data_IF_504476929241
#
_entry.id   IF_504476929241
#
_cell.length_a   1.000
_cell.length_b   1.000
_cell.length_c   1.000
_cell.angle_alpha   90.00
_cell.angle_beta   90.00
_cell.angle_gamma   90.00
#
_symmetry.space_group_name_H-M   'P 1'
#
loop_
_entity.id
_entity.type
_entity.pdbx_description
1 polymer ?
#
# COMPACT_ATOMS: atom_id res chain seq x y z
N UNK A 1 -6.05 16.77 1.79
CA UNK A 1 -6.13 15.63 1.07
C UNK A 1 -6.37 14.42 1.55
N UNK A 2 -7.10 13.63 1.02
CA UNK A 2 -7.01 12.21 1.53
C UNK A 2 -5.60 11.34 1.68
N UNK A 3 -4.97 11.58 1.14
CA UNK A 3 -3.51 10.84 1.00
C UNK A 3 -2.34 10.97 2.19
N UNK A 4 -2.16 12.83 2.22
CA UNK A 4 -1.15 13.00 2.91
C UNK A 4 -1.21 12.60 4.28
N UNK A 5 0.15 12.45 4.32
CA UNK A 5 0.32 11.61 5.79
C UNK A 5 0.19 10.27 6.07
N UNK A 6 -0.78 9.80 5.34
CA UNK A 6 -1.49 7.99 5.71
C UNK A 6 -0.19 7.27 5.32
N UNK A 7 -0.14 6.35 6.42
CA UNK A 7 0.81 4.98 6.08
C UNK A 7 0.10 3.94 5.22
N UNK A 8 1.45 3.76 4.48
CA UNK A 8 0.48 2.45 3.98
C UNK A 8 1.98 0.97 3.80
N UNK A 9 1.62 0.08 3.64
CA UNK A 9 2.43 -1.34 3.54
C UNK A 9 2.07 -1.65 1.98
N UNK A 10 2.88 -1.92 1.24
CA UNK A 10 3.71 -2.66 -0.12
C UNK A 10 3.66 -3.68 -0.24
N UNK A 11 3.20 -4.69 -0.78
CA UNK A 11 3.81 -6.39 -1.12
C UNK A 11 3.51 -6.93 -2.34
N UNK A 12 4.41 -7.51 -2.73
CA UNK A 12 4.35 -8.24 -3.89
C UNK A 12 5.66 -8.34 -5.17
N UNK A 13 5.31 -8.44 -6.02
CA UNK A 13 6.68 -8.30 -7.19
C UNK A 13 7.83 -7.35 -7.24
N UNK A 14 8.74 -7.49 -6.82
CA UNK A 14 9.74 -6.34 -6.58
C UNK A 14 9.50 -4.66 -7.76
N UNK A 15 9.42 -5.00 -9.12
CA UNK A 15 9.03 -4.09 -9.62
C UNK A 15 7.70 -3.36 -9.77
N UNK A 16 6.92 -4.41 -9.28
CA UNK A 16 5.57 -3.82 -9.06
C UNK A 16 5.15 -2.89 -7.65
N UNK A 17 5.94 -3.40 -6.83
CA UNK A 17 6.24 -3.09 -5.23
C UNK A 17 6.73 -1.65 -5.24
N UNK A 18 7.96 -1.45 -6.14
CA UNK A 18 8.66 0.10 -6.07
C UNK A 18 7.84 0.96 -7.04
N UNK A 19 7.01 0.46 -7.90
CA UNK A 19 6.15 1.39 -8.74
C UNK A 19 5.22 1.99 -7.92
N UNK A 20 4.20 1.12 -6.95
CA UNK A 20 3.47 0.92 -6.29
C UNK A 20 3.89 2.29 -5.41
N UNK A 21 5.12 2.12 -4.68
CA UNK A 21 6.04 2.65 -3.39
C UNK A 21 6.22 4.20 -3.91
N UNK A 22 6.39 4.56 -5.31
CA UNK A 22 6.55 5.71 -5.89
C UNK A 22 5.20 6.27 -6.08
N UNK A 23 4.21 5.97 -6.56
CA UNK A 23 3.13 6.13 -6.83
C UNK A 23 2.43 7.20 -5.76
N UNK A 24 2.59 5.85 -4.32
CA UNK A 24 2.36 6.35 -3.06
C UNK A 24 2.88 7.85 -2.53
N UNK A 25 4.45 7.90 -2.88
CA UNK A 25 5.26 9.21 -2.47
C UNK A 25 4.42 10.34 -3.20
N UNK A 26 4.57 10.01 -4.61
CA UNK A 26 3.58 11.13 -5.30
C UNK A 26 2.59 11.81 -4.61
N UNK A 27 1.64 10.97 -3.88
CA UNK A 27 0.41 10.74 -3.80
C UNK A 27 0.68 12.13 -2.14
N UNK A 28 1.59 11.90 -1.56
CA UNK A 28 1.79 12.16 -0.38
C UNK A 28 1.80 11.30 0.91
N UNK A 29 1.65 10.06 0.29
CA UNK A 29 1.36 8.98 1.37
C UNK A 29 2.78 8.35 1.83
N UNK A 30 3.03 7.83 3.11
CA UNK A 30 4.14 6.75 3.26
C UNK A 30 4.33 5.75 3.76
N UNK A 31 4.93 5.10 2.54
CA UNK A 31 5.11 4.05 2.02
C UNK A 31 5.80 3.07 3.62
N UNK A 32 5.19 2.93 4.37
CA UNK A 32 6.17 2.00 5.97
C UNK A 32 7.31 1.21 5.96
N UNK A 33 6.19 0.02 4.88
CA UNK A 33 6.83 -0.74 4.93
C UNK A 33 6.68 -1.62 2.86
N UNK A 34 7.92 -1.69 2.49
CA UNK A 34 7.79 -2.24 0.90
C UNK A 34 8.36 -3.10 0.76
N UNK A 35 7.65 -4.91 0.89
CA UNK A 35 8.42 -6.13 0.97
C UNK A 35 7.96 -6.40 -0.54
N UNK A 36 9.13 -7.34 -0.68
CA UNK A 36 8.87 -8.61 -2.05
C UNK A 36 9.14 -9.78 -1.13
N UNK A 37 8.91 -10.81 -1.76
CA UNK A 37 9.43 -12.30 -1.45
C UNK A 37 10.62 -12.35 -2.13
N UNK A 38 10.91 -11.96 -3.83
CA UNK A 38 12.30 -12.01 -4.47
C UNK A 38 13.30 -11.93 -3.25
N UNK A 39 14.59 -12.75 -3.40
CA UNK A 39 15.72 -12.37 -2.75
C UNK A 39 16.17 -11.47 -3.48
N UNK A 40 17.43 -11.02 -3.04
CA UNK A 40 18.15 -9.51 -3.84
C UNK A 40 18.70 -8.32 -3.51
N UNK A 41 19.94 -7.94 -3.36
CA UNK A 41 19.81 -6.21 -2.76
C UNK A 41 19.50 -5.40 -3.43
N UNK A 42 19.33 -5.67 -4.69
CA UNK A 42 19.27 -4.34 -5.47
C UNK A 42 17.46 -3.93 -5.51
N UNK A 43 16.74 -4.09 -4.84
CA UNK A 43 15.44 -4.06 -4.49
C UNK A 43 15.12 -3.38 -3.04
N UNK A 44 16.28 -3.76 -2.33
CA UNK A 44 16.55 -3.04 -1.04
C UNK A 44 16.95 -1.30 -0.99
N UNK A 45 17.74 -1.37 -1.86
CA UNK A 45 18.56 -0.31 -2.96
C UNK A 45 17.86 0.31 -3.58
N UNK A 46 17.40 0.21 -4.68
CA UNK A 46 16.14 0.80 -5.06
C UNK A 46 15.26 1.34 -4.31
N UNK A 47 15.02 0.84 -3.83
CA UNK A 47 13.35 1.17 -2.74
C UNK A 47 14.34 2.47 -1.85
N UNK A 48 15.49 2.25 -1.00
CA UNK A 48 15.73 2.93 -0.22
C UNK A 48 16.44 4.51 -1.17
N UNK A 49 17.12 4.44 -1.94
CA UNK A 49 17.04 5.99 -3.14
C UNK A 49 15.42 6.28 -3.70
N UNK A 50 15.10 5.70 -3.36
CA UNK A 50 13.55 5.91 -3.48
C UNK A 50 12.85 6.72 -2.46
N UNK A 51 13.02 6.06 -1.46
CA UNK A 51 12.61 7.07 -0.34
C UNK A 51 13.45 7.70 0.38
N UNK A 52 14.57 8.07 -0.11
CA UNK A 52 15.48 9.42 0.06
C UNK A 52 15.25 10.40 -0.88
N UNK A 53 14.81 10.18 -1.91
CA UNK A 53 14.51 11.12 -3.61
C UNK A 53 13.19 11.92 -2.55
N UNK A 54 12.12 11.46 -2.15
CA UNK A 54 11.11 11.92 -0.84
C UNK A 54 11.78 12.84 0.04
N UNK A 55 12.74 12.46 0.80
CA UNK A 55 12.92 12.98 2.24
C UNK A 55 11.74 12.12 3.27
N UNK A 56 12.20 10.64 2.62
CA UNK A 56 11.09 10.22 3.37
C UNK A 56 11.87 8.69 3.62
N UNK A 57 13.11 8.45 3.81
CA UNK A 57 14.19 7.68 4.45
C UNK A 57 13.98 6.92 6.06
N UNK A 58 13.94 8.30 7.22
CA UNK A 58 13.40 7.66 8.47
C UNK A 58 12.19 7.15 8.18
N UNK A 59 11.18 7.17 7.81
CA UNK A 59 9.52 6.55 7.91
C UNK A 59 9.40 5.03 7.10
N UNK A 60 10.42 5.31 6.11
CA UNK A 60 10.01 4.15 5.26
C UNK A 60 10.90 3.04 5.48
N UNK A 61 10.56 1.51 5.51
CA UNK A 61 11.60 0.27 5.20
C UNK A 61 11.28 -0.29 4.01
N UNK A 62 12.41 -1.07 3.84
CA UNK A 62 12.43 -2.21 2.49
C UNK A 62 13.09 -3.33 2.71
N UNK A 63 12.14 -5.01 2.48
CA UNK A 63 12.79 -5.81 2.48
C UNK A 63 12.59 -6.83 1.42
N UNK A 64 13.98 -7.27 1.68
CA UNK A 64 13.52 -8.41 0.65
C UNK A 64 13.80 -10.04 1.01
N UNK A 65 13.27 -10.81 0.43
CA UNK A 65 13.32 -12.30 0.69
C UNK A 65 12.37 -12.61 1.89
N UNK A 66 11.48 -11.93 2.25
CA UNK A 66 10.45 -11.56 3.31
C UNK A 66 8.91 -11.94 2.69
N UNK A 67 7.98 -12.36 3.93
CA UNK A 67 7.14 -13.55 4.20
C UNK A 67 5.76 -12.09 4.06
N UNK A 68 4.49 -12.42 3.62
CA UNK A 68 3.40 -12.18 4.57
C UNK A 68 3.71 -12.13 6.12
N UNK A 69 4.25 -12.77 6.89
CA UNK A 69 3.90 -13.44 8.09
C UNK A 69 4.83 -12.24 8.98
N UNK A 70 5.91 -12.17 8.20
CA UNK A 70 6.91 -10.96 8.37
C UNK A 70 6.13 -9.36 8.31
N UNK A 71 5.33 -9.39 7.17
CA UNK A 71 5.21 -8.11 7.42
C UNK A 71 3.75 -8.07 8.31
N UNK A 72 2.86 -8.81 8.29
CA UNK A 72 1.90 -8.53 9.53
C UNK A 72 2.84 -8.35 11.12
N UNK A 73 3.47 -8.94 11.20
CA UNK A 73 4.63 -8.45 12.54
C UNK A 73 4.88 -7.44 12.41
N UNK A 74 5.59 -6.58 11.53
CA UNK A 74 5.66 -5.28 11.54
C UNK A 74 4.26 -4.07 11.38
N UNK A 75 3.29 -4.45 10.94
CA UNK A 75 2.31 -3.69 10.58
C UNK A 75 1.80 -3.95 12.56
N UNK A 76 1.82 -4.88 13.33
CA UNK A 76 1.32 -4.94 14.73
C UNK A 76 2.11 -4.29 15.84
N UNK A 77 3.66 -4.35 15.02
CA UNK A 77 4.13 -2.65 15.70
C UNK A 77 3.92 -1.76 15.45
N UNK A 78 3.98 -1.60 14.14
CA UNK A 78 3.47 0.08 13.84
C UNK A 78 2.36 0.29 13.36
N UNK A 79 1.46 0.29 13.09
CA UNK A 79 0.03 0.15 12.30
C UNK A 79 0.21 1.15 11.05
N UNK A 80 -0.43 0.82 10.10
CA UNK A 80 -0.28 1.54 8.80
C UNK A 80 -2.14 1.61 8.69
N UNK A 81 -2.34 2.71 7.92
CA UNK A 81 -4.26 3.41 7.06
C UNK A 81 -4.57 1.95 6.31
N UNK A 82 -3.39 1.63 5.69
CA UNK A 82 -3.73 0.99 4.37
C UNK A 82 -2.55 0.07 4.08
N UNK A 83 -3.47 -1.16 3.24
CA UNK A 83 -2.55 -2.21 2.67
C UNK A 83 -2.54 -2.47 1.65
N UNK A 84 -1.65 -2.88 0.12
CA UNK A 84 -1.64 -2.12 -0.77
C UNK A 84 -0.66 -3.47 -1.40
N UNK A 85 -1.81 -4.48 -2.33
CA UNK A 85 -1.38 -5.41 -2.80
C UNK A 85 -2.01 -6.73 -3.65
N UNK A 86 -1.56 -8.22 -3.45
CA UNK A 86 -2.82 -8.67 -3.53
C UNK A 86 -3.82 -9.33 -3.01
N UNK A 87 -4.37 -10.61 -3.47
CA UNK A 87 -5.66 -10.67 -2.61
C UNK A 87 -4.97 -11.53 -1.17
N UNK A 88 -3.56 -11.79 -1.35
CA UNK A 88 -3.46 -12.81 -0.27
C UNK A 88 -2.89 -12.02 1.45
N UNK A 89 -2.62 -11.08 1.09
CA UNK A 89 -3.12 -9.67 2.65
C UNK A 89 -4.56 -10.02 2.87
N UNK A 90 -5.38 -10.17 2.71
CA UNK A 90 -6.69 -9.85 2.94
C UNK A 90 -6.68 -10.55 4.60
N UNK A 91 -5.77 -11.69 4.77
CA UNK A 91 -5.77 -12.05 6.22
C UNK A 91 -5.31 -11.22 6.94
N UNK A 92 -4.14 -9.97 6.82
CA UNK A 92 -3.48 -9.26 7.26
C UNK A 92 -4.19 -7.90 7.69
N UNK A 93 -5.39 -7.97 6.44
CA UNK A 93 -5.94 -6.54 6.46
C UNK A 93 -7.72 -6.95 7.62
N UNK A 94 -7.94 -7.71 7.75
CA UNK A 94 -9.05 -8.50 8.53
C UNK A 94 -8.44 -8.61 9.94
N UNK A 95 -7.51 -9.20 10.34
CA UNK A 95 -6.78 -8.95 11.52
C UNK A 95 -6.67 -7.74 12.08
N UNK A 96 -5.94 -6.78 11.56
CA UNK A 96 -5.64 -5.60 12.04
C UNK A 96 -6.64 -4.65 11.59
N UNK A 97 -8.17 -5.16 10.98
CA UNK A 97 -8.89 -3.63 10.53
C UNK A 97 -8.62 -2.34 9.47
N UNK A 98 -7.83 -2.81 8.77
CA UNK A 98 -7.46 -2.12 7.56
C UNK A 98 -8.08 -2.67 6.05
N UNK A 99 -8.41 -1.27 5.60
CA UNK A 99 -8.15 -1.37 4.39
C UNK A 99 -7.02 -2.11 3.60
N UNK A 100 -7.68 -3.43 2.37
CA UNK A 100 -6.85 -3.62 1.45
C UNK A 100 -7.19 -3.16 0.18
N UNK A 101 -6.50 -2.21 -0.65
CA UNK A 101 -6.50 -2.44 -1.80
C UNK A 101 -5.88 -3.12 -2.75
N UNK A 102 -6.07 -3.99 -3.85
CA UNK A 102 -5.76 -4.77 -4.81
C UNK A 102 -4.63 -4.01 -5.72
N UNK A 103 -3.13 -4.60 -5.61
CA UNK A 103 -2.79 -3.21 -6.77
C UNK A 103 -1.87 -4.58 -7.27
N UNK A 104 -1.48 -4.65 -8.69
CA UNK A 104 -0.42 -5.76 -9.09
C UNK A 104 -1.11 -6.13 -10.56
N UNK A 105 -0.27 -7.18 -10.32
CA UNK A 105 -0.88 -8.15 -12.19
C UNK A 105 -1.94 -8.02 -12.76
N UNK A 106 -2.75 -8.95 -11.51
CA UNK A 106 -4.00 -9.21 -11.30
C UNK A 106 -4.95 -8.22 -11.65
N UNK A 107 -4.93 -7.43 -11.21
CA UNK A 107 -5.69 -6.31 -11.24
C UNK A 107 -5.44 -5.66 -12.49
N UNK A 108 -4.52 -5.39 -12.72
CA UNK A 108 -4.17 -4.50 -14.67
C UNK A 108 -4.58 -5.69 -15.18
N UNK A 109 -4.82 -7.17 -15.38
CA UNK A 109 -5.25 -8.09 -16.37
C UNK A 109 -6.68 -7.41 -16.03
N UNK A 110 -7.17 -7.38 -14.81
CA UNK A 110 -8.72 -7.20 -15.34
C UNK A 110 -9.44 -6.00 -15.62
N UNK A 111 -8.13 -4.93 -15.71
CA UNK A 111 -8.96 -3.52 -16.56
C UNK A 111 -8.33 -2.99 -17.54
N UNK A 112 -7.69 -4.18 -17.86
CA UNK A 112 -6.70 -3.70 -19.61
C UNK A 112 -5.88 -4.92 -20.05
N UNK A 113 -5.64 -4.60 -20.91
CA UNK A 113 -4.75 -5.14 -21.44
C UNK A 113 -3.14 -4.85 -20.74
N UNK A 114 -2.14 -6.00 -20.85
CA UNK A 114 -0.70 -5.39 -20.35
C UNK A 114 0.04 -4.24 -21.27
N UNK A 115 -0.43 -4.10 -22.36
CA UNK A 115 0.21 -3.37 -22.83
C UNK A 115 -0.47 -2.07 -22.58
N UNK A 116 -0.29 -1.25 -22.02
CA UNK A 116 -0.39 -0.46 -21.36
C UNK A 116 -0.45 0.53 -21.25
N UNK A 117 -0.77 1.76 -22.14
CA UNK A 117 -0.69 3.07 -21.45
C UNK A 117 -1.96 3.47 -20.22
N UNK A 118 -2.67 2.32 -20.35
CA UNK A 118 -3.36 2.02 -18.94
C UNK A 118 -2.28 1.67 -17.85
N UNK A 119 -1.45 1.70 -17.12
CA UNK A 119 -0.07 1.60 -16.14
C UNK A 119 0.15 3.09 -16.42
N UNK A 120 0.02 4.00 -17.10
CA UNK A 120 0.55 4.94 -16.96
C UNK A 120 -0.52 6.62 -16.18
N UNK A 121 -1.19 6.71 -17.05
CA UNK A 121 -2.26 7.55 -16.81
C UNK A 121 -3.72 6.83 -16.43
N UNK A 122 -4.31 6.08 -17.14
CA UNK A 122 -5.63 5.61 -16.13
C UNK A 122 -5.25 4.54 -15.39
N UNK A 123 -4.04 3.74 -15.43
CA UNK A 123 -4.02 3.05 -14.01
C UNK A 123 -4.02 3.60 -12.74
N UNK A 124 -3.25 4.73 -13.00
CA UNK A 124 -2.61 5.78 -11.79
C UNK A 124 -3.87 6.43 -11.40
N UNK A 125 -4.43 6.90 -12.19
CA UNK A 125 -5.96 7.25 -11.68
C UNK A 125 -6.97 6.43 -11.07
N UNK A 126 -7.07 5.55 -11.68
CA UNK A 126 -7.88 4.14 -11.01
C UNK A 126 -7.42 3.87 -9.78
N UNK A 127 -6.19 3.73 -9.75
CA UNK A 127 -5.34 3.20 -8.73
C UNK A 127 -5.95 4.67 -7.39
N UNK A 128 -5.56 5.55 -7.52
CA UNK A 128 -5.70 7.01 -6.81
C UNK A 128 -7.02 6.72 -6.24
N UNK A 129 -8.11 6.73 -7.02
CA UNK A 129 -9.62 6.76 -6.84
C UNK A 129 -10.27 5.62 -5.50
N UNK A 130 -9.44 4.43 -5.92
CA UNK A 130 -9.62 3.55 -5.09
C UNK A 130 -8.76 3.21 -4.17
N UNK A 131 -7.76 3.57 -3.52
CA UNK A 131 -7.23 3.96 -2.75
C UNK A 131 -7.67 5.33 -1.62
N UNK A 132 -8.69 6.12 -2.60
CA UNK A 132 -9.45 7.45 -1.71
C UNK A 132 -10.62 6.73 -1.36
N UNK A 133 -11.42 5.71 -2.08
CA UNK A 133 -12.43 5.32 -1.94
C UNK A 133 -12.54 4.41 -0.17
N UNK A 134 -11.36 3.64 -0.55
CA UNK A 134 -11.10 2.53 0.77
C UNK A 134 -10.86 3.59 2.08
N UNK A 135 -9.93 4.31 2.00
CA UNK A 135 -9.75 5.61 3.11
C UNK A 135 -10.62 6.24 3.72
N UNK A 136 -11.85 6.89 2.31
CA UNK A 136 -12.99 7.12 2.78
C UNK A 136 -13.99 6.28 3.47
N UNK A 137 -13.84 5.14 2.86
CA UNK A 137 -14.77 4.13 3.20
C UNK A 137 -14.42 3.80 5.32
N UNK A 138 -12.95 3.45 5.24
CA UNK A 138 -12.88 3.44 6.80
C UNK A 138 -12.66 4.76 7.80
N UNK A 139 -13.08 6.11 7.12
CA UNK A 139 -13.34 6.65 7.67
C UNK A 139 -14.97 6.97 8.47
N UNK A 140 -15.33 6.39 7.27
CA UNK A 140 -17.02 6.70 7.66
C UNK A 140 -17.19 5.62 8.25
N UNK A 141 -16.69 3.86 8.48
CA UNK A 141 -16.78 2.97 9.44
C UNK A 141 -16.27 3.15 10.75
N UNK A 142 -15.70 4.34 10.78
CA UNK A 142 -15.28 4.51 11.99
C UNK A 142 -15.90 5.72 12.91
N UNK A 143 -15.94 6.58 12.20
CA UNK A 143 -17.13 7.93 12.53
C UNK A 143 -18.82 7.25 13.09
N UNK A 144 -19.26 6.35 11.85
CA UNK A 144 -20.20 5.16 12.46
C UNK A 144 -20.54 4.92 13.67
N UNK A 145 -19.44 4.09 14.37
CA UNK A 145 -18.73 3.38 15.02
C UNK A 145 -19.12 4.23 16.70
N UNK A 146 -18.31 5.11 16.16
CA UNK A 146 -18.19 6.34 17.31
C UNK A 146 -19.26 7.26 17.93
N UNK A 147 -20.57 7.36 16.80
CA UNK A 147 -21.85 7.88 17.10
C UNK A 147 -22.66 6.71 17.50
N UNK A 148 -22.52 5.70 17.19
CA UNK A 148 -23.42 4.20 17.82
C UNK A 148 -22.94 4.72 19.50
N UNK A 149 -21.64 4.56 19.75
CA UNK A 149 -21.37 4.67 20.91
C UNK A 149 -21.62 5.84 21.98
N UNK A 150 -21.78 7.27 21.50
CA UNK A 150 -22.50 8.07 21.79
C UNK A 150 -23.86 7.71 21.99
N UNK A 151 -24.53 7.18 21.15
CA UNK A 151 -26.08 7.11 21.59
C UNK A 151 -26.68 5.93 22.61
N UNK A 152 -25.08 5.05 22.99
CA UNK A 152 -25.77 4.23 24.19
C UNK A 152 -25.09 4.87 25.37
#
# INVERSE_FOLDING_TARGET
PYYYGKKVAVYGDPDTVLGLARFCLELGMTPSYVLTGTPGEAFVKLATALFKEYGKEEECKAFAAKDLVDLHQHIKNAPVDLLLGNSHGKQIAKAEGIPLVRAGFPILDRYGHPSLPLVGYRGAFLLATRIADALMDEYDRVCADEDMDLVM
#
